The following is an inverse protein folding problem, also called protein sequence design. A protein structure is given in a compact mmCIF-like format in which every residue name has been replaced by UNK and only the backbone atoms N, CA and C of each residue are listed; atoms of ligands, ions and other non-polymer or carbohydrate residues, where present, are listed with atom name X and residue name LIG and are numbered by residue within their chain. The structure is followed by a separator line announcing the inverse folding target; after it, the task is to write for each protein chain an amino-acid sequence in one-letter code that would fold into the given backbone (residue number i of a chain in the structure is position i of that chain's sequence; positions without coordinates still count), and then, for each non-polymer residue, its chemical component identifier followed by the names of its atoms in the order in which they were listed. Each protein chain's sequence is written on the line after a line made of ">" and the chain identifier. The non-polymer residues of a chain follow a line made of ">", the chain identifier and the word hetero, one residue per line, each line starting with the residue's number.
data_IF_307495344808
#
_entry.id   IF_307495344808
#
_cell.length_a   1.000
_cell.length_b   1.000
_cell.length_c   1.000
_cell.angle_alpha   90.00
_cell.angle_beta   90.00
_cell.angle_gamma   90.00
#
_symmetry.space_group_name_H-M   'P 1'
#
loop_
_entity.id
_entity.type
_entity.pdbx_description
1 polymer ?
#
# COMPACT_ATOMS: atom_id res chain seq x y z
N UNK A 1 -30.05 -33.73 25.47
CA UNK A 1 -30.08 -31.54 24.44
C UNK A 1 -28.35 -32.10 24.64
N UNK A 2 -28.05 -32.31 23.38
CA UNK A 2 -26.46 -32.21 22.72
C UNK A 2 -26.74 -30.48 22.28
N UNK A 3 -26.10 -29.61 22.79
CA UNK A 3 -26.08 -28.42 22.52
C UNK A 3 -24.94 -28.51 21.63
N UNK A 4 -24.96 -28.65 20.53
CA UNK A 4 -23.86 -28.79 19.06
C UNK A 4 -23.78 -27.12 18.39
N UNK A 5 -23.19 -26.71 19.59
CA UNK A 5 -22.30 -25.10 19.17
C UNK A 5 -21.49 -25.24 18.28
N UNK A 6 -21.68 -25.16 17.14
CA UNK A 6 -21.26 -25.11 15.82
C UNK A 6 -20.12 -24.21 16.16
N UNK A 7 -18.78 -24.34 16.42
CA UNK A 7 -17.97 -23.32 16.33
C UNK A 7 -17.97 -22.24 15.27
N UNK A 8 -18.29 -21.45 14.73
CA UNK A 8 -18.35 -20.62 13.32
C UNK A 8 -16.86 -20.28 13.43
N UNK A 9 -16.06 -20.77 12.87
CA UNK A 9 -15.13 -20.37 11.94
C UNK A 9 -15.34 -18.87 11.63
N UNK A 10 -14.30 -18.07 12.19
CA UNK A 10 -13.88 -16.89 12.18
C UNK A 10 -13.25 -16.53 10.10
N UNK A 11 -13.89 -16.13 9.76
CA UNK A 11 -13.67 -15.83 8.02
C UNK A 11 -12.16 -14.77 8.67
N UNK A 12 -11.38 -14.80 7.46
CA UNK A 12 -10.11 -13.97 7.38
C UNK A 12 -10.72 -11.90 7.68
N UNK A 13 -11.71 -11.54 7.01
CA UNK A 13 -12.20 -10.16 6.56
C UNK A 13 -12.52 -10.23 8.28
N UNK A 14 -13.45 -11.02 9.26
CA UNK A 14 -14.41 -11.18 10.31
C UNK A 14 -13.19 -10.54 11.15
N UNK A 15 -11.71 -11.60 11.06
CA UNK A 15 -10.64 -11.48 12.00
C UNK A 15 -9.97 -10.16 11.87
N UNK A 16 -9.95 -9.67 10.74
CA UNK A 16 -9.05 -8.34 10.52
C UNK A 16 -9.97 -7.05 10.49
N UNK A 17 -11.34 -7.04 10.95
CA UNK A 17 -12.82 -6.25 10.98
C UNK A 17 -12.30 -6.35 12.63
N UNK A 18 -12.52 -7.16 13.13
CA UNK A 18 -12.23 -7.24 15.06
C UNK A 18 -11.24 -6.79 15.33
N UNK A 19 -9.88 -7.10 14.73
CA UNK A 19 -8.46 -6.46 15.23
C UNK A 19 -8.47 -4.80 14.92
N UNK A 20 -8.89 -4.68 13.59
CA UNK A 20 -9.14 -3.20 13.35
C UNK A 20 -10.26 -2.43 14.90
N UNK A 21 -10.75 -2.84 14.93
CA UNK A 21 -11.91 -2.27 16.22
C UNK A 21 -11.23 -2.28 17.63
N UNK A 22 -10.70 -3.43 17.98
CA UNK A 22 -9.81 -3.36 18.96
C UNK A 22 -8.82 -2.57 19.60
N UNK A 23 -7.87 -2.73 18.21
CA UNK A 23 -6.53 -2.31 17.86
C UNK A 23 -6.31 -1.25 16.54
N UNK A 24 -7.36 -0.21 16.58
CA UNK A 24 -7.14 0.70 15.21
C UNK A 24 -6.18 1.21 14.72
N UNK A 25 -4.95 1.73 15.45
CA UNK A 25 -3.98 1.79 15.17
C UNK A 25 -2.46 0.41 14.95
N UNK A 26 -3.31 -0.64 14.45
CA UNK A 26 -2.17 -1.88 14.31
C UNK A 26 -1.97 -1.44 13.09
N UNK A 27 -0.47 -2.10 12.70
CA UNK A 27 0.19 -2.24 11.63
C UNK A 27 -0.67 -3.26 10.70
N UNK A 28 -0.69 -3.24 9.38
CA UNK A 28 -0.85 -4.44 8.60
C UNK A 28 -0.23 -5.77 8.38
N UNK A 29 1.37 -5.24 8.33
CA UNK A 29 2.08 -6.07 9.32
C UNK A 29 1.99 -7.01 10.72
N UNK A 30 1.65 -6.15 11.56
CA UNK A 30 1.23 -6.68 12.90
C UNK A 30 0.32 -7.62 12.66
N UNK A 31 -0.94 -7.38 12.22
CA UNK A 31 -2.42 -8.00 11.73
C UNK A 31 -1.81 -9.34 10.97
N UNK A 32 -0.91 -9.35 9.95
CA UNK A 32 -0.29 -10.57 9.63
C UNK A 32 0.60 -11.25 10.49
N UNK A 33 0.95 -10.41 11.11
CA UNK A 33 2.00 -11.56 12.03
C UNK A 33 1.18 -12.45 12.98
N UNK A 34 0.27 -11.53 13.61
CA UNK A 34 -1.19 -11.94 14.72
C UNK A 34 -1.94 -13.16 13.97
N UNK A 35 -2.63 -13.22 12.72
CA UNK A 35 -3.11 -14.29 11.66
C UNK A 35 -2.50 -14.92 11.37
N UNK A 36 -0.93 -15.07 11.06
CA UNK A 36 -0.43 -16.01 10.82
C UNK A 36 -0.30 -16.19 8.84
N UNK A 37 -0.79 -14.83 8.39
CA UNK A 37 -1.00 -14.89 6.66
C UNK A 37 -0.12 -13.37 6.14
N UNK A 38 -0.54 -13.66 5.05
CA UNK A 38 0.64 -12.01 4.62
C UNK A 38 -0.06 -10.79 4.68
N UNK A 39 1.04 -9.99 4.38
CA UNK A 39 0.16 -8.41 4.51
C UNK A 39 -0.28 -7.86 2.94
N UNK A 40 -0.61 -9.11 2.26
CA UNK A 40 -1.62 -8.76 1.02
C UNK A 40 -2.72 -9.39 1.05
N UNK A 41 -2.95 -10.23 1.91
CA UNK A 41 -3.96 -11.10 2.86
C UNK A 41 -4.60 -10.37 3.36
N UNK A 42 -4.14 -9.77 4.16
CA UNK A 42 -4.59 -8.66 5.64
C UNK A 42 -5.17 -7.05 4.44
N UNK A 43 -4.32 -6.57 3.62
CA UNK A 43 -5.14 -5.73 3.40
C UNK A 43 -6.35 -5.55 2.10
N UNK A 44 -6.60 -7.03 1.22
CA UNK A 44 -7.32 -7.28 0.68
C UNK A 44 -8.56 -7.98 1.25
N UNK A 45 -8.30 -7.87 3.17
CA UNK A 45 -9.47 -8.32 3.83
C UNK A 45 -10.02 -7.14 4.74
N UNK A 46 -9.41 -5.94 4.47
CA UNK A 46 -9.23 -4.14 5.04
C UNK A 46 -11.43 -4.38 4.71
N UNK A 47 -12.18 -4.21 6.04
CA UNK A 47 -13.47 -3.82 5.65
C UNK A 47 -14.08 -2.38 4.43
N UNK A 48 -14.97 -2.66 3.98
CA UNK A 48 -15.67 -1.43 2.91
C UNK A 48 -14.62 -0.94 1.83
N UNK A 49 -14.42 0.24 2.27
CA UNK A 49 -13.44 1.04 0.80
C UNK A 49 -12.08 0.97 1.18
N UNK A 50 -11.51 0.55 2.50
CA UNK A 50 -10.60 1.07 3.27
C UNK A 50 -9.35 0.82 2.33
N UNK A 51 -9.54 -0.22 1.26
CA UNK A 51 -8.39 -0.86 0.28
C UNK A 51 -9.19 -1.57 -0.80
N UNK A 52 -8.75 -0.72 -2.42
CA UNK A 52 -8.84 -1.46 -3.25
C UNK A 52 -7.92 -2.28 -3.86
N UNK A 53 -8.03 -3.26 -4.32
CA UNK A 53 -6.58 -4.08 -4.90
C UNK A 53 -7.44 -4.02 -6.53
N UNK A 54 -5.78 -3.94 -7.17
CA UNK A 54 -5.65 -3.63 -8.67
C UNK A 54 -4.54 -4.92 -8.93
N UNK A 55 -4.71 -4.83 -10.32
CA UNK A 55 -3.81 -6.20 -11.26
C UNK A 55 -2.85 -5.37 -11.03
N UNK A 56 -1.29 -6.43 -10.95
CA UNK A 56 -0.03 -6.09 -11.03
C UNK A 56 0.09 -5.28 -12.14
N UNK A 57 -0.46 -5.86 -13.13
CA UNK A 57 0.23 -5.46 -14.57
C UNK A 57 -0.69 -3.83 -14.70
N UNK A 58 -1.49 -3.38 -14.06
CA UNK A 58 -1.37 -2.05 -13.59
C UNK A 58 -0.20 -1.11 -13.39
N UNK A 59 1.06 -1.94 -12.89
CA UNK A 59 1.65 -1.20 -11.84
C UNK A 59 2.95 0.26 -12.19
N UNK A 60 3.36 -0.60 -13.65
CA UNK A 60 3.78 0.85 -14.52
C UNK A 60 2.70 1.93 -14.73
N UNK A 61 1.38 1.60 -15.28
CA UNK A 61 0.66 2.64 -15.65
C UNK A 61 0.55 3.86 -14.50
N UNK A 62 0.55 2.52 -12.87
CA UNK A 62 0.13 3.85 -12.00
C UNK A 62 1.18 4.73 -11.86
N UNK A 63 2.76 3.93 -11.93
CA UNK A 63 3.93 4.92 -11.33
C UNK A 63 4.37 5.98 -12.62
N UNK A 64 4.21 6.10 -13.87
CA UNK A 64 4.09 6.82 -14.72
C UNK A 64 2.76 8.19 -14.51
N UNK A 65 1.86 7.58 -13.92
CA UNK A 65 1.09 8.40 -13.62
C UNK A 65 1.36 9.24 -12.30
N UNK A 66 1.84 8.72 -11.47
CA UNK A 66 2.90 9.72 -10.45
C UNK A 66 3.63 10.67 -10.75
N UNK A 67 4.13 10.33 -11.82
CA UNK A 67 5.09 11.74 -12.17
C UNK A 67 4.20 12.76 -12.48
N UNK A 68 4.79 13.95 -11.66
CA UNK A 68 3.90 15.40 -11.46
C UNK A 68 3.01 15.70 -10.68
N UNK A 69 2.59 14.42 -9.63
CA UNK A 69 2.00 15.11 -8.55
C UNK A 69 2.30 15.85 -7.32
N UNK A 70 3.97 15.98 -7.43
CA UNK A 70 4.41 16.03 -6.21
C UNK A 70 5.14 15.65 -5.25
N UNK A 71 5.20 16.27 -4.24
CA UNK A 71 6.15 15.11 -3.13
C UNK A 71 4.96 13.85 -2.19
N UNK A 72 5.82 12.77 -2.81
CA UNK A 72 5.06 11.94 -2.03
C UNK A 72 6.52 11.02 -1.35
N UNK A 73 6.07 10.13 -0.48
CA UNK A 73 6.93 9.30 0.42
C UNK A 73 7.27 7.88 0.15
N UNK A 74 7.94 7.27 -0.42
CA UNK A 74 8.22 6.13 -0.98
C UNK A 74 9.28 5.57 0.43
N UNK A 75 8.63 4.36 0.50
CA UNK A 75 8.82 3.76 1.85
C UNK A 75 9.61 2.46 1.19
N UNK A 76 10.73 1.21 1.87
CA UNK A 76 11.18 0.17 1.75
C UNK A 76 11.53 -0.56 3.02
N UNK A 77 10.78 -1.81 3.29
CA UNK A 77 11.08 -2.33 4.56
C UNK A 77 11.92 -3.14 3.81
N UNK A 78 13.30 -3.47 4.73
CA UNK A 78 14.14 -4.44 4.33
C UNK A 78 14.69 -5.00 5.71
N UNK A 79 14.46 -6.41 5.93
CA UNK A 79 15.05 -7.11 7.34
C UNK A 79 14.25 -6.30 8.80
N UNK A 80 13.50 -5.49 9.15
CA UNK A 80 13.31 -4.37 9.90
C UNK A 80 13.71 -3.24 9.77
N UNK A 81 14.49 -3.01 8.59
CA UNK A 81 15.45 -1.35 8.68
C UNK A 81 14.12 -1.06 7.51
N UNK A 82 13.51 0.77 7.98
CA UNK A 82 12.79 1.47 6.71
C UNK A 82 13.88 2.56 6.55
N UNK A 83 13.77 2.19 5.19
CA UNK A 83 13.83 3.59 4.19
C UNK A 83 12.81 4.38 3.89
N UNK A 84 13.22 5.77 3.74
CA UNK A 84 11.96 6.17 3.21
C UNK A 84 12.89 7.92 2.66
N UNK A 85 12.07 7.85 1.63
CA UNK A 85 12.46 9.13 0.57
C UNK A 85 11.30 9.83 0.35
N UNK A 86 11.49 11.39 0.29
CA UNK A 86 10.15 12.35 0.76
C UNK A 86 10.61 13.52 -0.94
N UNK A 87 9.90 13.12 -1.69
CA UNK A 87 10.43 13.22 -2.81
C UNK A 87 9.70 13.47 -4.04
N UNK A 88 8.94 14.16 -5.49
CA UNK A 88 8.48 13.96 -6.65
C UNK A 88 9.23 12.48 -6.75
N UNK A 89 7.80 11.73 -7.47
CA UNK A 89 8.23 10.02 -7.66
C UNK A 89 8.84 10.34 -9.13
N UNK A 90 10.01 9.49 -9.52
CA UNK A 90 10.71 10.33 -10.51
C UNK A 90 9.84 9.36 -11.96
N UNK A 91 10.60 9.82 -12.95
CA UNK A 91 10.36 9.04 -14.20
C UNK A 91 10.97 8.22 -14.11
N UNK A 92 10.40 7.02 -14.82
CA UNK A 92 10.67 5.63 -15.17
C UNK A 92 11.00 5.44 -16.44
N UNK A 93 12.13 4.65 -17.16
CA UNK A 93 12.13 4.12 -18.44
C UNK A 93 12.55 2.36 -17.92
N UNK A 94 11.82 1.63 -18.35
CA UNK A 94 11.88 0.30 -19.26
C UNK A 94 12.70 -0.06 -20.08
N UNK A 95 13.89 -0.79 -19.21
CA UNK A 95 15.17 -1.16 -20.56
C UNK A 95 15.53 -2.53 -19.53
N UNK A 96 16.51 -3.33 -19.82
CA UNK A 96 17.25 -4.65 -19.31
C UNK A 96 16.30 -5.33 -18.17
N UNK A 97 15.23 -5.34 -18.63
CA UNK A 97 14.01 -6.27 -17.62
C UNK A 97 13.86 -5.33 -16.18
N UNK A 98 13.94 -4.22 -16.19
CA UNK A 98 14.00 -3.37 -14.75
C UNK A 98 12.97 -1.98 -15.27
N UNK A 99 12.33 -1.45 -14.41
CA UNK A 99 11.56 0.17 -14.47
C UNK A 99 12.49 0.89 -14.13
N UNK A 100 13.51 1.47 -14.80
CA UNK A 100 14.62 2.16 -14.20
C UNK A 100 14.19 3.67 -13.95
N UNK A 101 14.46 3.84 -13.09
CA UNK A 101 13.97 5.51 -11.99
C UNK A 101 15.06 6.42 -12.50
N UNK A 102 14.59 7.37 -12.92
CA UNK A 102 15.32 8.20 -13.65
C UNK A 102 15.14 9.58 -12.73
N UNK A 103 15.45 9.97 -11.58
CA UNK A 103 15.49 10.94 -10.91
C UNK A 103 16.19 12.05 -10.66
N UNK A 104 15.45 13.41 -10.30
CA UNK A 104 16.86 14.43 -10.30
C UNK A 104 17.41 14.52 -9.16
N UNK A 105 19.08 15.05 -8.48
CA UNK A 105 19.03 15.82 -7.36
C UNK A 105 18.11 15.09 -6.65
N UNK A 106 18.49 14.51 -5.35
CA UNK A 106 17.45 14.20 -4.38
C UNK A 106 15.93 13.75 -4.48
N UNK A 107 15.89 13.34 -5.75
CA UNK A 107 15.15 12.37 -5.61
C UNK A 107 15.52 10.82 -5.78
N UNK A 108 14.30 10.13 -5.97
CA UNK A 108 14.47 8.52 -5.59
C UNK A 108 15.13 8.46 -6.69
N UNK A 109 16.54 7.16 -7.04
CA UNK A 109 17.07 6.83 -8.34
C UNK A 109 16.88 5.34 -7.83
N UNK A 110 16.64 4.23 -9.08
CA UNK A 110 16.96 2.97 -8.67
C UNK A 110 16.26 2.11 -9.55
N UNK A 111 16.24 0.76 -9.54
CA UNK A 111 16.01 -0.07 -10.50
C UNK A 111 14.89 -1.21 -9.73
N UNK A 112 13.15 -0.98 -10.44
CA UNK A 112 12.22 -1.54 -10.11
C UNK A 112 12.01 -3.02 -10.68
N UNK A 113 11.85 -4.10 -10.13
CA UNK A 113 11.46 -5.08 -10.81
C UNK A 113 10.15 -5.28 -10.87
N UNK A 114 9.33 -4.94 -11.59
CA UNK A 114 7.62 -4.66 -12.23
C UNK A 114 6.94 -6.14 -12.29
N UNK A 115 7.91 -7.37 -12.81
CA UNK A 115 7.49 -8.15 -13.23
C UNK A 115 7.50 -9.20 -11.68
N UNK A 116 7.85 -8.90 -10.44
CA UNK A 116 7.40 -9.36 -9.26
C UNK A 116 6.22 -8.54 -8.74
N UNK A 117 6.03 -7.37 -9.09
CA UNK A 117 4.74 -7.01 -8.37
C UNK A 117 3.54 -7.68 -9.22
N UNK A 118 3.03 -8.48 -8.37
CA UNK A 118 1.06 -9.00 -8.57
C UNK A 118 0.57 -7.98 -8.36
N UNK A 119 0.32 -7.58 -7.36
CA UNK A 119 -0.71 -6.74 -6.75
C UNK A 119 -0.50 -5.52 -6.21
N UNK A 120 -0.94 -4.24 -6.76
CA UNK A 120 -1.08 -2.87 -5.89
C UNK A 120 -2.46 -2.39 -5.56
N UNK A 121 -2.38 -2.54 -3.96
CA UNK A 121 -3.39 -1.76 -2.98
C UNK A 121 -3.27 -0.20 -2.83
N UNK A 122 -4.50 -0.18 -3.26
CA UNK A 122 -5.16 1.77 -2.95
C UNK A 122 -5.74 1.80 -1.72
N UNK A 123 -4.64 1.72 -0.73
CA UNK A 123 -5.08 1.50 1.16
C UNK A 123 -5.33 3.16 1.50
N UNK A 124 -6.72 3.44 2.44
CA UNK A 124 -7.05 4.45 3.07
C UNK A 124 -7.24 3.93 4.44
N UNK A 125 -6.08 4.13 5.12
CA UNK A 125 -6.38 3.65 6.52
C UNK A 125 -5.55 4.51 7.37
N UNK A 126 -6.41 5.35 8.63
CA UNK A 126 -5.59 5.93 9.51
C UNK A 126 -3.79 5.87 9.94
N UNK A 127 -2.87 6.67 9.91
CA UNK A 127 -1.92 6.30 10.17
C UNK A 127 -1.93 7.31 11.75
N UNK A 128 -1.47 6.78 12.55
CA UNK A 128 -1.11 7.53 14.06
C UNK A 128 -2.27 8.38 14.15
N UNK A 129 -3.78 8.31 14.10
CA UNK A 129 -4.74 9.05 14.22
C UNK A 129 -5.02 9.89 12.98
N UNK A 130 -4.02 9.78 11.89
CA UNK A 130 -4.13 11.12 11.32
C UNK A 130 -4.82 10.49 9.66
N UNK A 131 -5.37 11.01 9.12
CA UNK A 131 -5.72 10.66 7.61
C UNK A 131 -4.45 10.38 6.84
N UNK A 132 -4.37 9.03 5.94
CA UNK A 132 -3.15 8.51 5.45
C UNK A 132 -3.49 7.87 4.33
N UNK A 133 -2.85 7.95 2.88
CA UNK A 133 -3.57 7.18 2.02
C UNK A 133 -1.98 6.91 1.54
N UNK A 134 -2.06 5.13 1.02
CA UNK A 134 -1.00 4.83 0.32
C UNK A 134 -1.34 3.45 -0.91
N UNK A 135 -0.13 3.61 -1.65
CA UNK A 135 0.06 2.37 -3.02
C UNK A 135 0.52 1.27 -1.92
N UNK A 136 0.45 0.42 -2.38
CA UNK A 136 1.59 -1.08 -1.37
C UNK A 136 1.08 -1.70 -2.89
N UNK A 137 2.72 -2.08 -2.95
CA UNK A 137 3.18 -3.05 -4.02
C UNK A 137 3.37 -4.56 -3.46
N UNK A 138 2.96 -5.23 -4.00
CA UNK A 138 3.34 -6.83 -2.95
C UNK A 138 3.46 -7.75 -4.47
N UNK A 139 4.30 -8.59 -3.86
CA UNK A 139 4.84 -9.79 -5.02
C UNK A 139 3.77 -11.06 -5.02
N UNK A 140 4.08 -12.34 -5.35
CA UNK A 140 3.19 -13.23 -5.57
C UNK A 140 3.04 -13.83 -4.15
N UNK A 141 4.07 -14.02 -3.65
CA UNK A 141 3.65 -14.53 -2.37
C UNK A 141 3.20 -13.57 -0.66
N UNK A 142 3.07 -12.12 -1.11
CA UNK A 142 2.10 -11.62 -0.90
C UNK A 142 3.15 -10.76 0.06
N UNK A 143 4.21 -10.31 -0.14
CA UNK A 143 5.03 -9.88 0.60
C UNK A 143 5.40 -8.01 -0.17
N UNK A 144 5.35 -7.38 0.85
CA UNK A 144 5.41 -6.06 0.13
C UNK A 144 6.72 -5.44 -0.45
N UNK A 145 6.60 -5.51 -1.51
CA UNK A 145 7.70 -4.73 -2.25
C UNK A 145 8.53 -3.42 -1.82
N UNK A 146 7.50 -2.58 -1.75
CA UNK A 146 7.55 -1.18 -1.30
C UNK A 146 6.40 -0.09 -1.43
N UNK A 147 6.36 0.57 -0.94
CA UNK A 147 4.78 1.51 -0.53
C UNK A 147 5.16 3.34 -1.16
N UNK A 148 4.03 3.75 -1.66
CA UNK A 148 4.07 4.78 -1.45
C UNK A 148 3.10 5.74 -1.40
N UNK A 149 3.43 6.54 -0.24
CA UNK A 149 2.51 7.71 1.02
C UNK A 149 1.74 8.45 0.32
N UNK A 150 1.34 9.19 0.08
CA UNK A 150 0.16 10.18 -0.24
C UNK A 150 1.26 11.89 0.55
N UNK A 151 1.47 12.47 0.07
CA UNK A 151 2.46 13.56 0.60
C UNK A 151 1.63 14.36 1.19
N UNK A 152 2.75 15.29 1.99
CA UNK A 152 2.33 16.17 2.88
C UNK A 152 2.39 17.52 2.35
N UNK A 153 1.86 18.51 2.72
CA UNK A 153 2.63 20.30 2.67
C UNK A 153 3.30 21.20 3.46
N UNK A 154 3.83 21.41 3.64
CA UNK A 154 4.50 22.29 4.81
C UNK A 154 3.53 22.31 5.96
N UNK A 155 2.59 22.66 5.70
CA UNK A 155 1.61 22.50 7.41
C UNK A 155 1.40 20.53 7.84
N UNK A 156 1.64 20.30 7.19
CA UNK A 156 1.86 18.65 7.50
C UNK A 156 0.19 18.23 7.02
N UNK A 157 -0.35 18.69 6.35
CA UNK A 157 -1.87 18.37 6.05
C UNK A 157 -1.58 17.90 4.49
N UNK A 158 -2.61 16.75 3.94
CA UNK A 158 -2.32 15.83 2.76
C UNK A 158 -2.53 17.24 1.61
N UNK A 159 -1.76 16.41 0.63
CA UNK A 159 -1.81 17.56 -0.58
C UNK A 159 -3.38 17.15 -1.56
N UNK A 160 -4.24 18.13 -1.46
CA UNK A 160 -5.64 17.57 -1.69
C UNK A 160 -6.03 17.08 -3.16
N UNK A 161 -4.72 17.49 -4.10
CA UNK A 161 -5.16 17.59 -5.64
C UNK A 161 -4.44 15.51 -5.67
N UNK A 162 -3.36 15.08 -4.41
CA UNK A 162 -3.19 13.55 -4.42
C UNK A 162 -4.33 13.03 -3.69
N UNK A 163 -5.17 13.51 -3.38
CA UNK A 163 -6.39 12.67 -2.52
C UNK A 163 -7.78 12.69 -3.78
N UNK A 164 -7.77 13.49 -4.43
CA UNK A 164 -8.80 13.35 -5.62
C UNK A 164 -8.57 12.51 -6.49
N UNK A 165 -7.06 12.75 -6.89
CA UNK A 165 -6.37 11.36 -7.95
C UNK A 165 -6.07 10.05 -7.12
N UNK A 166 -6.30 10.10 -6.24
CA UNK A 166 -6.24 8.79 -5.62
C UNK A 166 -7.21 8.10 -5.67
N UNK A 167 -8.04 8.31 -4.86
CA UNK A 167 -9.56 8.22 -4.95
C UNK A 167 -10.12 8.00 -5.96
N UNK A 168 -10.10 8.55 -7.60
CA UNK A 168 -10.34 8.43 -8.60
C UNK A 168 -9.42 7.31 -9.06
N UNK A 169 -8.33 6.79 -8.58
CA UNK A 169 -7.71 5.34 -9.24
C UNK A 169 -8.78 4.36 -8.48
N UNK A 170 -9.02 4.27 -6.88
CA UNK A 170 -9.63 3.59 -6.42
C UNK A 170 -10.95 3.07 -6.82
N UNK A 171 -11.91 4.37 -7.37
CA UNK A 171 -13.06 3.70 -8.44
C UNK A 171 -13.23 3.29 -9.60
N UNK A 172 -11.67 2.68 -10.06
CA UNK A 172 -11.83 1.80 -11.08
C UNK A 172 -11.45 0.37 -10.50
N UNK A 173 -11.61 0.48 -9.15
CA UNK A 173 -11.11 -1.29 -9.17
C UNK A 173 -12.17 -2.17 -8.67
#
# INVERSE_FOLDING_TARGET
>A
MTDTTVDMIETLEQSVARILEEEPKLLPTAIAEKLNVTEAEVVAAFPGDMSVMLDGSRVQEILEGLVGWGPVTTIVHSFGSIFEVKAPFPKGKVARGYYNLMGKEGELHGHLKLDNVKHVALVSKPFMGRESHYFGFFSETGENVFKIYLGRDEKRELIADQVERFNALKAQG
#
